data_IF_075354040766
#
_entry.id   IF_075354040766
#
_cell.length_a   1.000
_cell.length_b   1.000
_cell.length_c   1.000
_cell.angle_alpha   90.00
_cell.angle_beta   90.00
_cell.angle_gamma   90.00
#
_symmetry.space_group_name_H-M   'P 1'
#
loop_
_entity.id
_entity.type
_entity.pdbx_description
1 polymer ?
#
# COMPACT_ATOMS: atom_id res chain seq x y z
N UNK A 1 8.87 16.32 -2.19
CA UNK A 1 9.27 14.76 -2.27
C UNK A 1 9.08 14.58 -3.77
N UNK A 2 9.39 13.24 -4.64
CA UNK A 2 9.14 12.63 -5.97
C UNK A 2 9.60 11.29 -5.45
N UNK A 3 8.47 10.92 -5.35
CA UNK A 3 8.41 9.00 -5.73
C UNK A 3 8.24 8.74 -7.24
N UNK A 4 9.16 7.85 -6.87
CA UNK A 4 9.31 7.05 -8.56
C UNK A 4 8.49 5.57 -8.13
N UNK A 5 7.73 4.80 -9.18
CA UNK A 5 7.38 3.81 -8.98
C UNK A 5 7.35 2.94 -9.89
N UNK A 6 7.96 1.63 -9.74
CA UNK A 6 8.14 0.99 -11.23
C UNK A 6 6.96 0.36 -11.81
N UNK A 7 7.00 0.35 -13.26
CA UNK A 7 5.84 -0.29 -13.74
C UNK A 7 4.71 -1.67 -13.13
N UNK A 8 6.02 -2.41 -12.32
CA UNK A 8 5.30 -3.57 -11.94
C UNK A 8 4.45 -2.80 -10.19
N UNK A 9 4.65 -1.82 -9.88
CA UNK A 9 4.83 -1.53 -8.65
C UNK A 9 3.11 -0.57 -9.05
N UNK A 10 3.18 0.01 -10.17
CA UNK A 10 2.06 0.56 -10.83
C UNK A 10 0.99 -0.52 -11.32
N UNK A 11 1.21 -1.52 -12.05
CA UNK A 11 0.42 -2.16 -12.20
C UNK A 11 -0.34 -3.06 -10.63
N UNK A 12 0.29 -3.44 -9.82
CA UNK A 12 -0.01 -4.35 -8.53
C UNK A 12 -1.00 -3.12 -7.80
N UNK A 13 -0.64 -1.56 -7.58
CA UNK A 13 -1.52 -0.69 -7.14
C UNK A 13 -3.07 -1.01 -7.64
N UNK A 14 -3.09 -0.93 -9.24
CA UNK A 14 -4.53 -0.70 -9.65
C UNK A 14 -5.25 -2.07 -9.69
N UNK A 15 -3.88 -3.13 -9.74
CA UNK A 15 -4.84 -4.61 -9.30
C UNK A 15 -5.63 -4.58 -7.74
N UNK A 16 -4.50 -4.24 -6.68
CA UNK A 16 -5.22 -4.00 -5.77
C UNK A 16 -6.52 -3.20 -5.42
N UNK A 17 -6.61 -1.72 -5.59
CA UNK A 17 -7.58 -1.07 -6.29
C UNK A 17 -9.03 -1.48 -6.73
N UNK A 18 -9.08 -2.18 -7.65
CA UNK A 18 -9.73 -2.78 -8.16
C UNK A 18 -10.15 -3.92 -7.44
N UNK A 19 -9.29 -5.00 -6.62
CA UNK A 19 -9.90 -6.25 -5.85
C UNK A 19 -10.54 -5.42 -4.13
N UNK A 20 -10.13 -4.26 -4.30
CA UNK A 20 -10.61 -3.41 -2.99
C UNK A 20 -11.79 -2.81 -2.76
N UNK A 21 -12.23 -2.29 -4.88
CA UNK A 21 -12.88 -1.09 -4.73
C UNK A 21 -13.07 0.28 -4.17
N UNK A 22 -11.59 0.36 -4.08
CA UNK A 22 -11.66 1.96 -3.60
C UNK A 22 -10.93 2.49 -4.69
N UNK A 23 -11.78 4.00 -3.95
CA UNK A 23 -11.50 5.23 -5.53
C UNK A 23 -10.33 5.62 -5.08
N UNK A 24 -9.52 5.25 -4.08
CA UNK A 24 -8.39 6.63 -3.79
C UNK A 24 -7.39 5.59 -2.91
N UNK A 25 -5.88 5.95 -3.10
CA UNK A 25 -4.77 5.32 -2.20
C UNK A 25 -4.07 6.48 -1.68
N UNK A 26 -3.51 6.21 -0.44
CA UNK A 26 -2.44 6.97 -0.17
C UNK A 26 -1.40 6.15 -0.34
N UNK A 27 -0.27 7.11 -0.73
CA UNK A 27 0.76 6.46 -0.82
C UNK A 27 2.19 6.78 0.43
N UNK A 28 2.59 6.40 1.16
CA UNK A 28 3.47 6.55 2.74
C UNK A 28 4.56 5.66 2.75
N UNK A 29 5.52 6.45 4.01
CA UNK A 29 6.63 5.47 4.27
C UNK A 29 5.50 4.85 5.46
N UNK A 30 5.50 3.61 5.93
CA UNK A 30 4.86 3.12 7.42
C UNK A 30 5.02 1.85 7.74
N UNK A 31 4.88 1.41 8.44
CA UNK A 31 5.28 -0.25 9.20
C UNK A 31 4.17 -0.84 8.76
N UNK A 32 3.90 -2.29 8.63
CA UNK A 32 3.14 -3.21 8.68
C UNK A 32 3.41 -4.17 9.57
N UNK A 33 2.28 -4.70 10.10
CA UNK A 33 2.52 -5.21 11.62
C UNK A 33 1.88 -6.45 11.59
N UNK A 34 2.61 -7.45 12.15
CA UNK A 34 1.19 -9.08 12.43
C UNK A 34 1.69 -9.15 13.95
N UNK A 35 0.50 -8.53 14.32
CA UNK A 35 0.64 -8.33 15.97
C UNK A 35 1.06 -7.64 16.23
N UNK A 36 2.23 -7.90 17.53
CA UNK A 36 3.30 -6.41 17.67
C UNK A 36 4.60 -6.64 16.95
N UNK A 37 4.38 -7.33 16.04
CA UNK A 37 5.94 -7.65 15.44
C UNK A 37 5.74 -6.59 14.06
N UNK A 38 6.75 -5.90 13.66
CA UNK A 38 7.15 -5.32 12.19
C UNK A 38 7.37 -6.29 11.04
N UNK A 39 6.96 -6.71 10.13
CA UNK A 39 6.76 -7.14 9.24
C UNK A 39 7.32 -7.02 7.85
N UNK A 40 7.21 -5.23 7.83
CA UNK A 40 7.30 -4.57 7.21
C UNK A 40 7.62 -3.35 7.24
N UNK A 41 9.19 -2.76 6.64
CA UNK A 41 8.84 -0.94 6.84
C UNK A 41 9.49 -0.30 5.93
N UNK A 42 8.46 0.46 5.07
CA UNK A 42 8.84 0.58 4.17
C UNK A 42 7.48 1.54 3.04
N UNK A 43 7.55 1.44 1.89
CA UNK A 43 6.36 2.34 1.04
C UNK A 43 5.56 1.27 1.08
N UNK A 44 4.19 1.98 1.65
CA UNK A 44 2.89 1.58 1.70
C UNK A 44 1.76 2.23 0.63
N UNK A 45 0.52 1.43 0.46
CA UNK A 45 -0.51 2.22 -0.21
C UNK A 45 -1.48 1.42 0.42
N UNK A 46 -2.43 2.41 0.96
CA UNK A 46 -3.89 2.29 2.23
C UNK A 46 -4.80 2.77 1.44
N UNK A 47 -6.06 2.94 1.96
CA UNK A 47 -7.52 3.48 2.01
C UNK A 47 -7.75 4.36 2.18
N UNK A 48 -7.55 4.41 3.69
CA UNK A 48 -7.52 5.33 4.68
C UNK A 48 -8.62 4.79 5.64
N UNK A 49 -8.83 3.69 5.18
CA UNK A 49 -9.90 2.62 6.14
C UNK A 49 -9.05 1.61 6.67
N UNK A 50 -9.34 1.09 8.01
CA UNK A 50 -9.05 0.42 8.89
C UNK A 50 -9.70 -1.09 8.38
N UNK A 51 -10.95 -0.86 7.85
CA UNK A 51 -11.63 -2.11 7.14
C UNK A 51 -10.96 -2.62 5.65
N UNK A 52 -9.85 -2.23 5.20
CA UNK A 52 -9.49 -2.41 4.02
C UNK A 52 -7.75 -2.60 3.93
N UNK A 53 -6.89 -3.50 3.25
CA UNK A 53 -5.70 -3.97 3.75
C UNK A 53 -4.82 -2.76 3.12
N UNK A 54 -3.64 -3.31 3.61
CA UNK A 54 -2.39 -2.40 3.06
C UNK A 54 -1.41 -3.30 2.26
N UNK A 55 -1.29 -2.31 1.08
CA UNK A 55 -0.33 -3.12 0.03
C UNK A 55 1.20 -2.38 0.17
N UNK A 56 1.91 -3.40 0.28
CA UNK A 56 3.65 -2.88 0.39
C UNK A 56 3.79 -2.49 -1.30
N UNK A 57 4.37 -1.52 -1.43
CA UNK A 57 5.50 -1.04 -2.78
C UNK A 57 6.79 -1.48 -2.51
N UNK A 58 7.25 -2.69 -2.86
CA UNK A 58 8.87 -3.14 -2.91
C UNK A 58 8.95 -2.75 -4.48
#
# INVERSE_FOLDING_TARGET
MKLVLTAEQIKSLSEFAESEGQSEYVIQHGDIYDGDDVIYSGLIAYSGSEEHGVLQLD
#
